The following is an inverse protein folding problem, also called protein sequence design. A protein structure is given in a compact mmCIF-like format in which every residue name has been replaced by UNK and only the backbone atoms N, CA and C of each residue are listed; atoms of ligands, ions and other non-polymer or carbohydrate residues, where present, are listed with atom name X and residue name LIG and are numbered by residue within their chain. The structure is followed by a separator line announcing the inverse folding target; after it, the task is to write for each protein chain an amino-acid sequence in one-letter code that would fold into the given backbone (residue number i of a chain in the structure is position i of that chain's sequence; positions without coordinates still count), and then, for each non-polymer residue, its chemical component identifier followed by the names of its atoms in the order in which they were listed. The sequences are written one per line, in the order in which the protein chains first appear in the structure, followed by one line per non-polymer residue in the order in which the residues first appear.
data_IF_929656408452
#
_entry.id   IF_929656408452
#
_cell.length_a   1.000
_cell.length_b   1.000
_cell.length_c   1.000
_cell.angle_alpha   90.00
_cell.angle_beta   90.00
_cell.angle_gamma   90.00
#
_symmetry.space_group_name_H-M   'P 1'
#
loop_
_entity.id
_entity.type
_entity.pdbx_description
1 polymer ?
#
# COMPACT_ATOMS: atom_id res chain seq x y z
N UNK A 1 -28.29 45.22 -10.32
CA UNK A 1 -27.22 44.05 -9.78
C UNK A 1 -26.74 42.90 -10.95
N UNK A 2 -25.41 43.09 -10.95
CA UNK A 2 -24.99 42.41 -12.73
C UNK A 2 -25.07 40.78 -11.47
N UNK A 3 -26.40 40.29 -12.39
CA UNK A 3 -26.57 39.36 -12.57
C UNK A 3 -25.96 37.97 -13.50
N UNK A 4 -24.59 38.03 -12.65
CA UNK A 4 -23.49 36.55 -13.91
C UNK A 4 -24.57 35.13 -14.33
N UNK A 5 -24.28 35.05 -15.52
CA UNK A 5 -24.73 33.95 -16.18
C UNK A 5 -24.74 32.78 -15.43
N UNK A 6 -25.89 32.18 -15.73
CA UNK A 6 -25.83 30.68 -14.57
C UNK A 6 -24.51 30.16 -15.26
N UNK A 7 -24.28 30.16 -16.21
CA UNK A 7 -23.35 29.57 -17.39
C UNK A 7 -21.53 29.93 -16.53
N UNK A 8 -21.74 30.81 -16.20
CA UNK A 8 -20.70 31.73 -15.76
C UNK A 8 -20.43 31.23 -14.20
N UNK A 9 -21.50 31.33 -12.94
CA UNK A 9 -21.33 30.68 -11.63
C UNK A 9 -21.33 29.69 -11.88
N UNK A 10 -21.79 28.44 -12.80
CA UNK A 10 -21.30 27.49 -12.45
C UNK A 10 -19.73 27.09 -13.27
N UNK A 11 -19.28 27.48 -14.37
CA UNK A 11 -17.70 27.40 -15.00
C UNK A 11 -17.00 27.92 -13.90
N UNK A 12 -17.34 28.83 -13.22
CA UNK A 12 -16.30 29.88 -11.90
C UNK A 12 -16.08 28.74 -11.28
N UNK A 13 -17.43 28.34 -10.51
CA UNK A 13 -17.56 27.09 -8.97
C UNK A 13 -16.74 25.71 -9.43
N UNK A 14 -16.99 25.89 -10.41
CA UNK A 14 -15.87 24.36 -11.51
C UNK A 14 -14.48 24.61 -10.82
N UNK A 15 -13.91 25.63 -11.58
CA UNK A 15 -12.94 25.94 -11.47
C UNK A 15 -12.14 26.29 -9.89
N UNK A 16 -13.10 27.07 -9.48
CA UNK A 16 -12.93 27.01 -7.66
C UNK A 16 -12.51 25.93 -7.26
N UNK A 17 -13.46 25.23 -7.17
CA UNK A 17 -13.47 23.64 -6.82
C UNK A 17 -12.30 22.60 -7.29
N UNK A 18 -11.77 22.78 -8.42
CA UNK A 18 -10.78 22.53 -8.98
C UNK A 18 -9.81 22.57 -9.04
N UNK A 19 -9.09 23.42 -8.39
CA UNK A 19 -8.38 24.83 -7.67
C UNK A 19 -7.97 24.39 -6.33
N UNK A 20 -9.21 24.23 -5.73
CA UNK A 20 -8.99 23.47 -4.38
C UNK A 20 -8.36 22.74 -3.99
N UNK A 21 -9.43 20.84 -5.19
CA UNK A 21 -9.29 19.94 -5.13
C UNK A 21 -7.28 19.54 -5.43
N UNK A 22 -7.18 20.33 -6.49
CA UNK A 22 -5.69 20.04 -7.05
C UNK A 22 -4.64 20.69 -6.17
N UNK A 23 -4.77 21.78 -5.10
CA UNK A 23 -4.23 21.98 -4.28
C UNK A 23 -3.78 21.46 -3.09
N UNK A 24 -5.06 20.93 -2.61
CA UNK A 24 -5.20 20.06 -1.52
C UNK A 24 -4.99 18.52 -1.62
N UNK A 25 -4.67 17.89 -2.66
CA UNK A 25 -4.39 17.09 -2.89
C UNK A 25 -3.10 16.42 -3.57
N UNK A 26 -2.37 17.86 -4.06
CA UNK A 26 -1.16 18.15 -4.59
C UNK A 26 -0.23 18.60 -3.24
N UNK A 27 -0.47 19.11 -2.38
CA UNK A 27 0.60 19.98 -1.09
C UNK A 27 0.55 18.66 -0.08
N UNK A 28 -0.72 18.54 0.13
CA UNK A 28 -1.11 18.66 1.83
C UNK A 28 -1.11 16.50 1.90
N UNK A 29 -2.07 16.28 0.99
CA UNK A 29 -2.26 14.84 0.48
C UNK A 29 -0.67 14.10 -0.24
N UNK A 30 0.42 14.69 -0.39
CA UNK A 30 1.68 14.03 -1.04
C UNK A 30 2.34 14.06 -0.06
N UNK A 31 2.70 14.45 1.13
CA UNK A 31 3.09 14.22 1.83
C UNK A 31 2.86 13.03 2.68
N UNK A 32 1.80 12.79 2.90
CA UNK A 32 1.09 11.80 3.14
C UNK A 32 1.40 10.26 2.56
N UNK A 33 1.25 10.22 1.56
CA UNK A 33 1.37 9.57 0.50
C UNK A 33 2.69 9.15 0.79
N UNK A 34 3.36 10.06 0.70
CA UNK A 34 5.27 9.42 0.43
C UNK A 34 5.42 8.93 1.74
N UNK A 35 5.46 9.62 3.01
CA UNK A 35 4.95 8.68 4.29
C UNK A 35 4.51 7.57 4.51
N UNK A 36 3.01 7.28 4.20
CA UNK A 36 2.91 5.90 4.04
C UNK A 36 3.53 4.98 2.88
N UNK A 37 4.51 5.30 1.90
CA UNK A 37 4.31 4.52 0.92
C UNK A 37 6.16 4.01 1.40
N UNK A 38 6.74 5.55 2.12
CA UNK A 38 8.05 5.04 2.58
C UNK A 38 7.78 4.31 4.36
N UNK A 39 7.12 4.29 5.06
CA UNK A 39 6.73 3.29 5.59
C UNK A 39 6.36 1.87 5.61
N UNK A 40 5.84 1.93 4.23
CA UNK A 40 5.47 0.40 3.30
C UNK A 40 6.67 0.06 3.18
N UNK A 41 7.52 0.87 2.88
CA UNK A 41 8.99 0.28 1.98
C UNK A 41 9.92 -0.50 3.04
N UNK A 42 10.01 0.62 4.21
CA UNK A 42 10.82 0.16 5.41
C UNK A 42 10.43 -1.43 6.11
N UNK A 43 9.12 -0.87 5.70
CA UNK A 43 8.04 -2.62 6.27
C UNK A 43 8.83 -3.52 5.87
N UNK A 44 9.09 -3.46 4.27
CA UNK A 44 9.18 -4.57 3.26
C UNK A 44 11.00 -5.02 3.51
N UNK A 45 11.69 -4.25 3.93
CA UNK A 45 13.05 -4.10 4.20
C UNK A 45 13.72 -5.17 5.02
N UNK A 46 14.64 -5.87 5.59
CA UNK A 46 15.14 -6.69 6.55
C UNK A 46 15.19 -5.63 7.89
N UNK A 47 14.80 -5.92 9.00
CA UNK A 47 14.93 -5.06 10.00
C UNK A 47 16.15 -4.46 10.45
N UNK A 48 17.21 -5.22 9.81
CA UNK A 48 18.60 -5.01 9.99
C UNK A 48 19.07 -3.74 9.28
N UNK A 49 18.58 -3.99 8.10
CA UNK A 49 19.20 -2.70 7.31
C UNK A 49 18.32 -1.53 7.87
N UNK A 50 16.78 -1.71 8.27
CA UNK A 50 16.26 -0.73 8.40
C UNK A 50 16.95 0.23 10.20
N UNK A 51 17.43 -0.84 10.58
CA UNK A 51 18.19 -0.24 12.06
C UNK A 51 19.05 0.45 11.35
N UNK A 52 19.92 -0.10 10.61
CA UNK A 52 21.11 0.64 10.15
C UNK A 52 21.02 2.26 9.25
N UNK A 53 19.88 2.28 8.97
CA UNK A 53 19.53 3.70 8.27
C UNK A 53 18.75 4.36 9.44
N UNK A 54 17.85 4.40 10.69
CA UNK A 54 17.84 4.97 11.84
C UNK A 54 19.17 5.29 12.41
N UNK A 55 20.57 4.58 12.85
CA UNK A 55 21.62 4.98 13.23
C UNK A 55 22.14 5.69 12.65
N UNK A 56 22.27 5.42 11.16
CA UNK A 56 22.66 6.34 10.22
C UNK A 56 22.17 8.05 10.42
N UNK A 57 20.98 8.20 10.38
CA UNK A 57 20.10 9.42 10.84
C UNK A 57 20.84 9.55 12.70
N UNK A 58 20.29 9.02 13.27
CA UNK A 58 20.88 9.35 14.26
C UNK A 58 22.54 9.52 14.70
N UNK A 59 23.58 9.19 13.92
CA UNK A 59 24.57 9.65 13.52
C UNK A 59 24.84 11.01 13.02
N UNK A 60 23.65 11.67 12.14
CA UNK A 60 23.68 13.07 11.62
C UNK A 60 23.38 13.91 13.37
N UNK A 61 22.66 13.62 13.62
CA UNK A 61 22.33 14.21 15.08
C UNK A 61 23.03 13.92 16.25
N UNK A 62 24.39 13.05 16.08
CA UNK A 62 25.77 12.98 17.15
C UNK A 62 25.41 11.72 17.93
N UNK A 63 24.66 10.78 17.30
CA UNK A 63 24.68 9.36 18.30
C UNK A 63 25.65 8.63 17.61
N UNK A 64 26.59 8.14 18.54
CA UNK A 64 27.28 7.02 17.85
C UNK A 64 27.44 5.68 18.73
N UNK A 65 27.09 4.82 18.02
CA UNK A 65 27.16 3.19 18.30
C UNK A 65 28.69 2.72 19.60
N UNK A 66 28.23 2.58 20.87
CA UNK A 66 28.91 1.73 21.00
C UNK A 66 29.28 0.35 20.93
N UNK A 67 30.84 0.14 21.19
CA UNK A 67 31.46 -1.05 20.51
C UNK A 67 30.89 -2.04 21.35
N UNK A 68 30.50 -1.97 22.85
CA UNK A 68 29.65 -3.05 24.00
C UNK A 68 28.50 -3.42 23.20
N UNK A 69 27.99 -2.62 21.90
CA UNK A 69 26.09 -2.54 22.23
C UNK A 69 25.76 -3.53 21.55
N UNK A 70 26.56 -4.55 20.92
CA UNK A 70 26.23 -6.21 20.12
C UNK A 70 26.82 -7.25 20.99
N UNK A 71 26.31 -7.93 22.16
CA UNK A 71 26.86 -8.96 22.81
C UNK A 71 26.28 -10.41 21.49
N UNK A 72 27.26 -11.38 22.20
CA UNK A 72 26.41 -12.64 21.38
C UNK A 72 25.50 -13.01 22.26
N UNK A 73 23.97 -12.95 21.76
CA UNK A 73 22.47 -13.27 22.78
C UNK A 73 21.73 -12.27 22.91
N UNK A 74 22.24 -10.75 22.60
CA UNK A 74 21.19 -9.80 22.91
C UNK A 74 20.23 -9.85 21.49
N UNK A 75 19.35 -10.04 21.70
CA UNK A 75 17.87 -9.83 20.50
C UNK A 75 18.08 -9.16 19.48
N UNK A 76 19.36 -8.32 19.45
CA UNK A 76 19.40 -7.59 18.11
C UNK A 76 19.03 -6.08 17.55
N UNK A 77 17.83 -5.86 18.38
CA UNK A 77 17.36 -5.06 17.96
C UNK A 77 17.72 -3.80 18.84
N UNK A 78 18.39 -4.10 20.16
CA UNK A 78 18.68 -3.12 21.01
C UNK A 78 20.27 -2.43 21.01
N UNK A 79 20.57 -1.14 20.80
CA UNK A 79 21.75 -0.50 20.97
C UNK A 79 22.31 0.70 21.43
N UNK A 80 23.07 0.49 22.53
CA UNK A 80 24.12 1.15 22.63
C UNK A 80 24.39 2.03 22.35
N UNK A 81 24.14 3.66 22.38
CA UNK A 81 24.54 5.10 21.57
C UNK A 81 25.16 5.90 22.93
N UNK A 82 25.50 6.32 22.40
CA UNK A 82 26.85 7.60 23.02
C UNK A 82 26.44 9.10 22.52
N UNK A 83 25.65 10.10 23.29
CA UNK A 83 26.33 11.71 22.59
C UNK A 83 26.95 12.74 23.73
N UNK A 84 27.89 12.87 23.48
CA UNK A 84 28.62 13.42 24.17
C UNK A 84 29.27 12.46 25.17
N UNK A 85 28.82 12.82 26.42
CA UNK A 85 29.27 12.12 27.47
C UNK A 85 28.26 11.13 28.02
N UNK A 86 27.03 11.22 27.26
CA UNK A 86 25.24 10.86 27.51
C UNK A 86 25.17 9.31 26.75
N UNK A 87 24.81 8.63 27.60
CA UNK A 87 24.67 7.49 27.02
C UNK A 87 22.89 6.89 26.69
N UNK A 88 22.93 6.65 25.58
CA UNK A 88 21.70 6.38 25.60
C UNK A 88 21.46 5.36 24.59
N UNK A 89 19.98 3.93 25.14
CA UNK A 89 19.52 2.82 24.42
C UNK A 89 18.88 3.23 23.37
N UNK A 90 19.10 2.53 21.99
CA UNK A 90 18.20 2.78 21.16
C UNK A 90 17.42 1.32 21.15
N UNK A 91 15.92 1.34 20.96
CA UNK A 91 15.25 0.39 20.79
C UNK A 91 14.47 0.04 19.25
N UNK A 92 14.85 -0.93 18.51
CA UNK A 92 13.97 -0.82 16.96
C UNK A 92 12.97 -2.13 17.22
N UNK A 93 11.53 -1.63 17.12
CA UNK A 93 10.25 -2.99 16.94
C UNK A 93 9.74 -2.96 15.59
N UNK A 94 10.47 -3.60 14.79
CA UNK A 94 10.38 -3.30 13.36
C UNK A 94 8.66 -3.93 12.89
N UNK A 95 8.03 -3.41 12.34
CA UNK A 95 6.97 -3.94 11.74
C UNK A 95 5.94 -2.70 11.73
N UNK A 96 5.25 -2.59 11.27
CA UNK A 96 3.75 -1.34 10.53
C UNK A 96 2.13 -1.91 11.63
N UNK A 97 2.52 -3.14 12.25
CA UNK A 97 1.26 -3.68 13.29
C UNK A 97 1.72 -3.09 14.85
N UNK A 98 2.92 -2.76 14.99
CA UNK A 98 3.41 -2.22 16.46
C UNK A 98 2.43 -1.42 16.59
N UNK A 99 2.21 -1.61 18.25
CA UNK A 99 1.11 -0.32 18.63
C UNK A 99 1.76 -0.16 20.10
N UNK A 100 2.63 1.23 19.95
CA UNK A 100 3.47 0.72 21.29
C UNK A 100 2.05 1.73 22.80
N UNK A 101 1.56 0.66 23.77
CA UNK A 101 1.37 1.52 24.78
C UNK A 101 2.11 1.65 25.96
N UNK A 102 1.62 1.48 27.13
CA UNK A 102 2.06 2.13 28.36
C UNK A 102 3.42 0.92 28.64
N UNK A 103 2.87 -0.23 28.51
CA UNK A 103 3.70 -1.42 29.21
C UNK A 103 5.16 -1.55 27.82
N UNK A 104 4.86 -1.40 26.63
CA UNK A 104 5.81 -1.08 25.84
C UNK A 104 6.91 -0.05 26.56
N UNK A 105 6.74 1.04 26.97
CA UNK A 105 7.44 2.28 27.14
C UNK A 105 7.47 2.11 28.81
N UNK A 106 6.98 1.56 29.55
CA UNK A 106 7.37 1.04 30.61
C UNK A 106 8.81 -0.35 30.85
N UNK A 107 8.49 -1.14 30.09
CA UNK A 107 9.44 -2.77 29.95
C UNK A 107 11.02 -1.80 29.27
N UNK A 108 10.78 -0.80 28.42
CA UNK A 108 11.68 -0.41 27.44
C UNK A 108 12.48 1.12 28.41
N UNK A 109 11.91 1.81 29.12
CA UNK A 109 12.73 2.39 30.21
C UNK A 109 13.53 1.80 31.31
N UNK A 110 12.99 0.52 31.63
CA UNK A 110 13.63 -0.66 32.68
C UNK A 110 14.70 -1.10 32.04
N UNK A 111 14.68 -1.49 30.73
CA UNK A 111 15.75 -2.05 29.71
C UNK A 111 17.24 -0.48 30.23
N UNK A 112 16.45 0.35 29.48
CA UNK A 112 17.09 1.69 29.42
C UNK A 112 18.45 1.30 30.95
N UNK A 113 17.38 1.59 31.77
CA UNK A 113 17.83 1.65 33.46
C UNK A 113 19.36 0.29 33.43
N UNK A 114 18.36 -0.94 32.95
CA UNK A 114 19.32 -1.84 33.11
C UNK A 114 20.70 -1.78 32.12
N UNK A 115 20.83 -1.16 30.88
CA UNK A 115 22.03 -1.00 30.03
C UNK A 115 22.70 0.09 30.84
N UNK A 116 22.51 1.12 31.79
CA UNK A 116 23.13 2.03 32.75
C UNK A 116 22.71 2.98 31.25
N UNK A 117 22.01 3.27 30.74
CA UNK A 117 21.93 4.47 29.91
C UNK A 117 20.98 5.65 30.25
N UNK A 118 21.26 6.51 30.47
CA UNK A 118 20.26 8.22 31.21
C UNK A 118 19.12 8.42 30.21
N UNK A 119 19.01 8.02 29.04
CA UNK A 119 18.31 8.19 27.96
C UNK A 119 17.54 7.53 26.83
N UNK A 120 16.70 7.08 26.87
CA UNK A 120 16.37 5.76 25.76
C UNK A 120 15.28 6.55 24.50
N UNK A 121 15.64 6.23 23.45
CA UNK A 121 14.66 6.14 22.12
C UNK A 121 14.54 4.85 21.41
N UNK A 122 13.14 4.64 21.53
CA UNK A 122 12.20 3.58 21.17
C UNK A 122 11.77 4.32 19.72
N UNK A 123 11.50 3.61 18.64
CA UNK A 123 11.47 3.91 17.28
C UNK A 123 10.90 1.99 16.92
N UNK A 124 9.53 2.52 16.01
CA UNK A 124 8.58 1.61 15.30
C UNK A 124 8.09 1.72 14.19
N UNK A 125 7.67 0.94 13.25
CA UNK A 125 7.14 1.76 12.00
C UNK A 125 5.48 1.33 12.27
N UNK A 126 5.26 0.99 13.17
CA UNK A 126 3.79 1.57 13.66
C UNK A 126 3.27 2.72 14.39
N UNK A 127 2.14 2.97 15.37
CA UNK A 127 2.06 4.07 15.75
C UNK A 127 2.27 3.85 17.60
N UNK A 128 2.55 4.94 18.13
CA UNK A 128 2.34 5.10 19.48
C UNK A 128 1.11 5.57 20.01
N UNK A 129 0.58 5.28 20.83
CA UNK A 129 -0.84 5.93 22.07
C UNK A 129 -0.07 7.10 22.73
N UNK A 130 -1.09 8.14 23.03
CA UNK A 130 -0.89 9.49 23.17
C UNK A 130 -0.17 9.37 24.81
N UNK A 131 -1.11 8.41 25.61
CA UNK A 131 -0.49 7.82 26.77
C UNK A 131 1.00 7.96 26.85
N UNK A 132 1.00 6.43 26.16
CA UNK A 132 2.36 6.08 26.07
C UNK A 132 3.61 7.28 25.77
N UNK A 133 3.38 8.52 24.20
CA UNK A 133 4.15 9.64 24.43
C UNK A 133 4.54 9.81 25.90
N UNK A 134 3.05 10.38 26.47
CA UNK A 134 3.15 11.13 27.88
C UNK A 134 3.91 10.65 28.71
N UNK A 135 3.84 8.62 29.40
CA UNK A 135 4.67 7.94 30.06
C UNK A 135 6.21 8.19 29.49
N UNK A 136 6.50 7.88 28.28
CA UNK A 136 7.92 8.02 27.98
C UNK A 136 8.26 9.53 28.12
N UNK A 137 7.62 10.91 27.78
CA UNK A 137 8.72 11.70 28.07
C UNK A 137 9.06 12.33 29.67
N UNK A 138 8.20 11.30 30.72
CA UNK A 138 8.71 11.14 31.99
C UNK A 138 9.59 10.41 32.40
N UNK A 139 9.91 9.62 31.58
CA UNK A 139 11.10 8.17 31.83
C UNK A 139 12.54 8.81 31.53
N UNK A 140 12.15 9.84 30.30
CA UNK A 140 13.33 10.64 29.13
C UNK A 140 13.24 9.37 28.04
N UNK A 141 12.47 9.04 27.54
CA UNK A 141 11.90 8.23 26.44
C UNK A 141 11.89 8.69 25.28
N UNK A 142 12.05 9.08 23.94
CA UNK A 142 11.63 9.56 23.07
C UNK A 142 11.30 8.68 22.20
N UNK A 143 9.97 8.56 21.83
CA UNK A 143 9.23 7.49 21.17
C UNK A 143 8.56 8.45 19.39
N UNK A 144 9.44 7.42 18.73
CA UNK A 144 9.55 7.99 17.20
C UNK A 144 8.70 6.59 16.72
N UNK A 145 7.91 7.36 16.09
CA UNK A 145 6.97 6.13 15.18
C UNK A 145 6.86 6.59 13.80
N UNK A 146 6.30 5.15 12.49
CA UNK A 146 6.51 5.07 11.38
C UNK A 146 6.21 6.99 10.90
N UNK A 147 5.35 7.45 11.19
CA UNK A 147 5.46 8.73 10.69
C UNK A 147 6.07 10.00 11.03
N UNK A 148 6.72 9.82 11.61
CA UNK A 148 7.86 10.59 12.36
C UNK A 148 9.01 9.92 11.98
N UNK A 149 9.53 9.09 11.71
CA UNK A 149 10.39 7.93 11.46
C UNK A 149 10.78 8.17 9.61
N UNK A 150 9.95 8.51 8.91
CA UNK A 150 9.94 8.12 7.48
C UNK A 150 10.94 9.42 6.75
N UNK A 151 10.54 10.70 7.06
CA UNK A 151 11.39 12.02 7.01
C UNK A 151 12.06 12.21 7.73
N UNK A 152 12.84 11.43 8.42
CA UNK A 152 14.15 11.52 8.98
C UNK A 152 15.72 10.32 8.89
N UNK A 153 14.62 9.60 8.19
CA UNK A 153 15.50 8.26 7.38
C UNK A 153 15.70 8.58 5.78
N UNK A 154 14.33 9.12 5.11
CA UNK A 154 14.58 9.45 3.67
C UNK A 154 16.14 10.17 3.34
N UNK A 155 16.65 11.05 4.10
CA UNK A 155 17.95 11.30 3.58
C UNK A 155 19.03 10.40 3.44
N UNK A 156 18.73 9.14 4.05
CA UNK A 156 19.81 8.28 3.78
C UNK A 156 19.75 6.82 3.18
N UNK A 157 18.10 6.98 3.01
CA UNK A 157 17.48 5.74 2.02
C UNK A 157 18.31 6.00 0.46
N UNK A 158 18.73 4.98 0.05
CA UNK A 158 19.37 4.73 -1.30
C UNK A 158 18.34 5.77 -2.14
N UNK A 159 18.86 6.67 -3.48
CA UNK A 159 18.13 6.83 -4.61
C UNK A 159 17.13 6.47 -5.32
N UNK A 160 17.56 4.70 -5.45
CA UNK A 160 16.45 4.21 -5.95
C UNK A 160 15.11 3.85 -5.34
N UNK A 161 15.40 3.76 -3.88
CA UNK A 161 14.45 3.25 -2.83
C UNK A 161 13.57 4.77 -2.82
N UNK A 162 13.97 5.72 -2.79
CA UNK A 162 13.17 7.04 -2.46
C UNK A 162 12.46 7.44 -3.51
N UNK A 163 13.19 7.40 -4.73
CA UNK A 163 12.45 7.08 -6.65
C UNK A 163 11.09 6.44 -6.78
N UNK A 164 11.29 5.05 -6.05
CA UNK A 164 10.22 3.93 -6.27
C UNK A 164 8.93 4.77 -5.22
N UNK A 165 9.07 4.97 -3.92
CA UNK A 165 8.56 5.53 -3.03
C UNK A 165 7.71 6.67 -3.60
N UNK A 166 8.52 7.72 -4.31
CA UNK A 166 8.01 9.05 -4.94
C UNK A 166 7.27 8.98 -5.91
N UNK A 167 7.23 7.60 -6.96
CA UNK A 167 6.46 7.26 -7.89
C UNK A 167 5.20 6.30 -7.27
N UNK A 168 5.28 5.32 -6.13
CA UNK A 168 4.30 4.86 -5.66
C UNK A 168 3.39 5.82 -4.99
N UNK A 169 3.69 7.17 -4.27
CA UNK A 169 3.34 7.96 -3.89
C UNK A 169 2.43 8.93 -5.55
N UNK A 170 2.94 9.35 -6.27
CA UNK A 170 2.62 10.37 -7.43
C UNK A 170 1.31 9.18 -7.85
N UNK A 171 1.68 7.45 -8.23
CA UNK A 171 0.40 7.18 -8.59
C UNK A 171 -0.81 7.08 -7.75
N UNK A 172 -0.98 7.07 -6.55
CA UNK A 172 -1.92 7.42 -5.23
C UNK A 172 -2.70 8.61 -5.54
N UNK A 173 -1.49 9.81 -5.26
CA UNK A 173 -2.31 10.97 -5.86
C UNK A 173 -2.98 11.26 -6.64
N UNK A 174 -2.53 10.69 -8.15
CA UNK A 174 -3.32 10.84 -9.25
C UNK A 174 -4.72 10.68 -9.43
N UNK A 175 -4.69 9.17 -8.96
CA UNK A 175 -6.16 8.89 -8.60
C UNK A 175 -7.11 9.76 -7.80
N UNK A 176 -6.49 10.15 -7.00
CA UNK A 176 -7.24 10.68 -6.20
C UNK A 176 -7.70 12.41 -7.00
N UNK A 177 -6.81 12.52 -7.37
CA UNK A 177 -7.17 13.61 -8.02
C UNK A 177 -8.04 13.69 -9.26
N UNK A 178 -7.88 12.46 -10.36
CA UNK A 178 -8.88 12.24 -10.86
C UNK A 178 -10.18 12.03 -10.19
N UNK A 179 -10.83 11.38 -9.18
CA UNK A 179 -12.13 11.53 -8.29
C UNK A 179 -12.44 13.24 -8.09
N UNK A 180 -11.28 14.12 -8.08
CA UNK A 180 -10.94 15.41 -7.66
C UNK A 180 -12.08 16.52 -8.51
N UNK A 181 -11.34 15.93 -10.33
CA UNK A 181 -11.59 16.29 -11.10
C UNK A 181 -13.43 16.05 -11.38
N UNK A 182 -13.80 14.49 -11.40
CA UNK A 182 -15.21 13.98 -11.70
C UNK A 182 -16.22 15.11 -10.84
N UNK A 183 -15.60 15.26 -9.26
CA UNK A 183 -16.24 15.90 -8.54
C UNK A 183 -16.55 17.50 -8.70
N UNK A 184 -15.43 17.93 -9.48
CA UNK A 184 -15.77 19.20 -9.60
C UNK A 184 -16.84 19.84 -11.25
N UNK A 185 -16.94 18.37 -11.67
CA UNK A 185 -17.62 18.77 -12.81
C UNK A 185 -19.53 18.34 -12.22
N UNK A 186 -19.27 17.20 -11.83
CA UNK A 186 -20.85 17.27 -10.71
C UNK A 186 -21.25 18.40 -10.33
N UNK A 187 -20.64 18.88 -9.22
CA UNK A 187 -20.82 19.79 -8.74
C UNK A 187 -21.33 21.24 -9.92
N UNK A 188 -20.03 21.61 -10.38
CA UNK A 188 -20.59 22.59 -11.59
C UNK A 188 -21.71 22.31 -12.28
N UNK A 189 -22.22 20.95 -12.87
CA UNK A 189 -23.54 20.71 -13.44
C UNK A 189 -24.74 20.71 -12.07
N UNK A 190 -24.53 20.65 -11.48
CA UNK A 190 -25.33 20.41 -10.30
C UNK A 190 -25.84 21.92 -9.18
N UNK A 191 -24.73 23.04 -9.76
CA UNK A 191 -25.10 24.38 -9.68
C UNK A 191 -25.88 25.21 -10.78
N UNK A 192 -25.55 24.57 -12.54
CA UNK A 192 -26.34 24.88 -13.40
C UNK A 192 -27.40 24.29 -13.21
N UNK A 193 -27.88 23.26 -13.55
CA UNK A 193 -29.30 22.39 -13.08
C UNK A 193 -30.13 23.64 -11.72
N UNK A 194 -29.09 23.43 -10.86
CA UNK A 194 -30.54 24.64 -9.65
C UNK A 194 -30.42 25.90 -10.13
N UNK A 195 -29.56 26.47 -11.20
CA UNK A 195 -29.53 28.04 -11.29
C UNK A 195 -30.73 27.87 -12.20
N UNK A 196 -30.45 27.25 -13.33
CA UNK A 196 -31.64 26.95 -14.46
C UNK A 196 -33.01 26.78 -13.75
N UNK A 197 -33.04 26.02 -12.88
CA UNK A 197 -34.28 26.38 -11.91
C UNK A 197 -35.11 27.74 -11.63
N UNK A 198 -34.18 28.20 -11.16
CA UNK A 198 -34.51 29.08 -10.19
C UNK A 198 -34.69 30.31 -11.49
N UNK A 199 -34.32 30.39 -12.65
CA UNK A 199 -33.93 31.71 -13.80
C UNK A 199 -36.28 31.61 -13.69
N UNK A 200 -36.86 32.56 -14.24
CA UNK A 200 -38.17 33.39 -14.59
C UNK A 200 -38.04 32.52 -15.76
N UNK A 201 -38.92 32.26 -16.35
CA UNK A 201 -38.92 31.74 -17.73
C UNK A 201 -39.27 33.10 -18.63
N UNK A 202 -38.53 33.73 -19.36
CA UNK A 202 -38.24 34.58 -20.36
C UNK A 202 -38.97 33.60 -21.40
N UNK A 203 -40.36 33.96 -21.58
CA UNK A 203 -41.37 33.74 -22.88
C UNK A 203 -40.90 34.17 -23.70
N UNK A 204 -39.91 33.23 -24.47
CA UNK A 204 -39.86 33.69 -26.14
C UNK A 204 -40.65 32.98 -27.15
N UNK A 205 -41.79 33.47 -27.54
CA UNK A 205 -42.82 32.92 -28.12
C UNK A 205 -42.06 32.22 -29.35
N UNK A 206 -42.50 31.02 -29.40
CA UNK A 206 -42.63 30.47 -30.70
C UNK A 206 -43.56 31.20 -32.09
N UNK A 207 -43.09 30.62 -32.88
CA UNK A 207 -44.64 30.13 -33.83
C UNK A 207 -43.77 28.75 -34.59
N UNK A 208 -45.01 27.88 -34.59
CA UNK A 208 -45.42 26.99 -36.00
C UNK A 208 -44.16 26.00 -36.09
N UNK A 209 -44.52 24.88 -36.05
CA UNK A 209 -43.98 23.49 -36.86
C UNK A 209 -44.43 23.39 -38.37
N UNK A 210 -43.47 23.40 -39.34
CA UNK A 210 -43.95 22.67 -40.92
C UNK A 210 -43.10 21.30 -40.84
N UNK A 211 -43.28 19.85 -40.41
CA UNK A 211 -42.68 18.58 -41.07
C UNK A 211 -42.35 18.89 -42.49
N UNK A 212 -41.49 18.12 -43.19
CA UNK A 212 -41.05 17.77 -44.21
C UNK A 212 -39.69 17.44 -43.94
N UNK A 213 -39.10 15.57 -44.28
CA UNK A 213 -38.28 14.85 -44.19
C UNK A 213 -37.16 14.92 -45.66
N UNK A 214 -35.82 14.72 -44.90
CA UNK A 214 -34.81 14.41 -45.83
C UNK A 214 -33.73 14.03 -44.74
N UNK A 215 -33.49 12.25 -44.48
CA UNK A 215 -32.03 11.88 -44.35
C UNK A 215 -31.18 12.34 -44.46
N UNK A 216 -29.61 11.75 -43.51
CA UNK A 216 -28.92 11.50 -43.42
C UNK A 216 -27.21 12.34 -44.01
N UNK A 217 -26.55 12.93 -43.10
CA UNK A 217 -25.38 12.72 -43.44
C UNK A 217 -24.47 13.34 -41.71
N UNK A 218 -23.75 12.06 -41.63
CA UNK A 218 -22.93 12.15 -40.37
C UNK A 218 -21.84 13.11 -40.55
N UNK A 219 -21.11 13.69 -39.61
CA UNK A 219 -19.86 14.09 -39.66
C UNK A 219 -19.14 13.01 -38.90
N UNK A 220 -17.58 12.38 -39.54
CA UNK A 220 -17.25 11.73 -38.37
C UNK A 220 -16.97 11.97 -37.18
N UNK A 221 -17.15 10.87 -36.12
CA UNK A 221 -17.01 11.14 -35.01
C UNK A 221 -15.08 10.62 -35.31
N UNK A 222 -14.08 11.26 -34.32
CA UNK A 222 -12.75 11.40 -34.11
C UNK A 222 -12.91 9.76 -33.44
N UNK A 223 -11.88 8.90 -34.31
CA UNK A 223 -11.27 7.48 -34.60
C UNK A 223 -10.50 7.05 -33.29
N UNK A 224 -10.92 6.48 -32.56
CA UNK A 224 -10.10 5.63 -31.47
C UNK A 224 -9.63 4.71 -31.93
N UNK A 225 -7.85 5.29 -32.22
CA UNK A 225 -7.07 4.06 -32.68
C UNK A 225 -6.48 3.55 -31.20
N UNK A 226 -7.24 2.11 -31.58
CA UNK A 226 -7.36 1.30 -30.44
C UNK A 226 -5.97 0.48 -31.62
N UNK A 227 -4.57 0.78 -31.18
CA UNK A 227 -3.41 -0.27 -30.99
C UNK A 227 -3.75 -1.37 -31.29
N UNK A 228 -3.67 -2.07 -31.92
CA UNK A 228 -3.98 -3.17 -32.40
C UNK A 228 -2.98 -4.32 -32.25
N UNK A 229 -1.54 -3.94 -31.65
CA UNK A 229 -0.68 -4.80 -31.25
C UNK A 229 -0.77 -6.11 -30.39
N UNK A 230 -0.19 -6.68 -30.88
CA UNK A 230 -0.71 -8.48 -29.90
C UNK A 230 -0.32 -8.46 -28.34
N UNK A 231 0.49 -7.47 -28.09
CA UNK A 231 1.08 -6.99 -26.59
C UNK A 231 -0.13 -6.03 -26.36
N UNK A 232 -0.82 -5.27 -26.99
CA UNK A 232 -1.79 -4.26 -26.62
C UNK A 232 -3.47 -5.33 -26.11
N UNK A 233 -3.06 -6.44 -27.42
CA UNK A 233 -4.44 -7.43 -27.26
C UNK A 233 -4.79 -7.83 -25.88
N UNK A 234 -2.89 -8.32 -25.46
CA UNK A 234 -2.80 -9.23 -24.23
C UNK A 234 -3.00 -8.44 -23.27
N UNK A 235 -2.79 -7.43 -23.31
CA UNK A 235 -2.90 -6.00 -21.84
C UNK A 235 -4.48 -6.01 -21.88
N UNK A 236 -4.96 -5.66 -22.73
CA UNK A 236 -6.34 -5.27 -22.55
C UNK A 236 -7.65 -6.56 -22.03
N UNK A 237 -6.60 -7.92 -22.67
CA UNK A 237 -7.56 -9.01 -21.62
C UNK A 237 -7.04 -9.24 -20.81
N UNK A 238 -5.85 -9.16 -20.02
CA UNK A 238 -5.43 -9.26 -18.47
C UNK A 238 -5.75 -7.98 -17.84
N UNK A 239 -6.39 -7.09 -18.59
CA UNK A 239 -7.42 -5.52 -17.60
C UNK A 239 -8.44 -6.45 -17.14
N UNK A 240 -9.52 -6.69 -18.31
CA UNK A 240 -10.65 -7.19 -18.32
C UNK A 240 -10.61 -8.39 -17.14
N UNK A 241 -9.54 -9.23 -17.04
CA UNK A 241 -9.67 -10.06 -16.44
C UNK A 241 -9.60 -9.83 -14.92
N UNK A 242 -8.77 -8.91 -14.52
CA UNK A 242 -8.07 -8.18 -13.16
C UNK A 242 -9.76 -7.26 -12.67
N UNK A 243 -10.18 -6.85 -13.76
CA UNK A 243 -11.10 -6.04 -13.66
C UNK A 243 -12.94 -7.19 -12.98
N UNK A 244 -12.92 -8.53 -13.31
CA UNK A 244 -13.67 -9.40 -13.42
C UNK A 244 -13.43 -9.57 -11.88
N UNK A 245 -12.00 -9.95 -11.83
CA UNK A 245 -11.80 -10.39 -10.35
C UNK A 245 -11.97 -9.59 -9.36
N UNK A 246 -11.57 -7.72 -9.69
CA UNK A 246 -12.07 -7.05 -8.89
C UNK A 246 -13.32 -7.05 -8.49
N UNK A 247 -14.96 -7.13 -9.02
CA UNK A 247 -16.08 -7.36 -9.01
C UNK A 247 -16.72 -8.68 -8.03
N UNK A 248 -15.48 -9.60 -7.96
CA UNK A 248 -15.82 -10.85 -6.65
C UNK A 248 -15.84 -10.40 -5.02
N UNK A 249 -16.99 -10.42 -4.47
CA UNK A 249 -16.88 -10.52 -3.29
C UNK A 249 -15.63 -11.18 -2.64
N UNK A 250 -15.54 -11.00 -1.24
CA UNK A 250 -14.38 -11.71 -0.26
C UNK A 250 -14.59 -13.17 -0.47
N UNK A 251 -16.42 -13.41 -0.46
CA UNK A 251 -16.38 -14.66 0.11
C UNK A 251 -16.48 -15.60 -1.44
N UNK A 252 -17.00 -15.19 -2.71
CA UNK A 252 -16.78 -15.74 -3.83
C UNK A 252 -14.93 -16.01 -3.78
N UNK A 253 -14.41 -15.44 -3.41
CA UNK A 253 -12.48 -15.23 -3.52
C UNK A 253 -12.27 -16.65 -2.35
N UNK A 254 -13.09 -16.46 -1.66
CA UNK A 254 -12.41 -17.37 -0.44
C UNK A 254 -13.30 -18.87 -0.97
N UNK A 255 -14.01 -19.12 -1.81
CA UNK A 255 -14.73 -20.28 -2.36
C UNK A 255 -13.86 -20.51 -3.38
N UNK A 256 -13.60 -20.16 -4.32
CA UNK A 256 -12.49 -20.07 -5.25
C UNK A 256 -11.15 -20.91 -4.74
N UNK A 257 -10.83 -20.05 -3.66
CA UNK A 257 -9.71 -20.76 -2.90
C UNK A 257 -9.72 -22.07 -2.53
N UNK A 258 -11.01 -22.27 -1.52
CA UNK A 258 -11.37 -23.68 -1.34
C UNK A 258 -11.45 -24.31 -2.35
N UNK A 259 -12.19 -24.36 -3.58
CA UNK A 259 -12.16 -24.92 -5.06
C UNK A 259 -10.80 -25.89 -5.40
N UNK A 260 -9.78 -24.64 -5.67
CA UNK A 260 -8.11 -24.33 -5.76
C UNK A 260 -7.55 -25.47 -5.06
N UNK A 261 -7.84 -25.45 -3.84
CA UNK A 261 -7.06 -26.60 -2.66
C UNK A 261 -7.59 -27.40 -2.81
N UNK A 262 -8.39 -28.13 -2.85
CA UNK A 262 -9.20 -29.20 -3.09
C UNK A 262 -8.44 -30.00 -4.27
N UNK A 263 -8.72 -29.44 -5.16
CA UNK A 263 -8.18 -29.64 -6.92
C UNK A 263 -6.77 -30.43 -6.92
N UNK A 264 -6.06 -29.15 -5.89
CA UNK A 264 -4.21 -29.45 -5.88
C UNK A 264 -4.10 -31.06 -4.87
N UNK A 265 -5.16 -30.98 -4.12
CA UNK A 265 -4.95 -31.98 -2.75
C UNK A 265 -5.50 -33.26 -4.15
N UNK A 266 -6.02 -33.08 -4.89
CA UNK A 266 -6.65 -34.50 -5.86
C UNK A 266 -5.19 -34.63 -6.17
N UNK A 267 -4.32 -34.10 -6.60
CA UNK A 267 -3.15 -34.86 -7.51
C UNK A 267 -2.19 -36.00 -6.74
N UNK A 268 -2.15 -36.82 -7.57
CA UNK A 268 -1.12 -38.02 -7.31
C UNK A 268 -0.06 -37.94 -6.06
N UNK A 269 0.73 -36.82 -6.61
CA UNK A 269 1.68 -36.95 -5.38
C UNK A 269 1.52 -35.54 -4.46
N UNK A 270 0.27 -35.20 -4.22
CA UNK A 270 -0.06 -34.59 -3.31
C UNK A 270 -0.57 -35.46 -2.34
N UNK A 271 -1.01 -35.61 -0.80
CA UNK A 271 -1.32 -35.48 0.37
C UNK A 271 -2.65 -34.81 0.55
N UNK A 272 -2.34 -33.32 0.68
CA UNK A 272 -3.56 -32.72 1.20
C UNK A 272 -2.99 -31.20 0.99
N UNK A 273 -3.91 -30.39 0.86
CA UNK A 273 -3.16 -28.58 0.48
C UNK A 273 -4.37 -28.20 0.89
N UNK A 274 -3.69 -27.33 1.59
CA UNK A 274 -4.43 -25.97 2.67
C UNK A 274 -3.88 -24.61 2.45
N UNK A 275 -4.77 -23.67 2.33
CA UNK A 275 -4.30 -22.02 2.34
C UNK A 275 -3.83 -21.57 3.66
N UNK A 276 -2.26 -21.41 4.28
CA UNK A 276 -2.10 -20.78 5.23
C UNK A 276 -2.14 -19.01 5.24
N UNK A 277 -2.29 -18.40 4.12
CA UNK A 277 -2.63 -17.54 4.10
C UNK A 277 -3.40 -17.10 2.42
N UNK A 278 -3.89 -16.09 2.46
CA UNK A 278 -4.89 -15.57 0.83
C UNK A 278 -4.13 -15.90 -0.26
N UNK A 279 -2.70 -15.94 -0.26
CA UNK A 279 -1.46 -16.13 -1.19
C UNK A 279 -0.76 -16.96 -0.93
N UNK A 280 -0.15 -18.35 -0.12
CA UNK A 280 0.67 -18.87 0.40
C UNK A 280 -0.33 -20.66 0.42
N UNK A 281 0.19 -21.65 -0.53
CA UNK A 281 -0.42 -22.79 -0.20
C UNK A 281 0.69 -23.72 0.20
N UNK A 282 0.13 -24.31 1.12
CA UNK A 282 0.97 -25.58 2.32
C UNK A 282 0.35 -26.68 1.33
N UNK A 283 1.24 -27.74 0.69
CA UNK A 283 0.76 -28.82 0.16
C UNK A 283 1.84 -29.53 0.53
N UNK A 284 1.37 -30.90 1.26
CA UNK A 284 1.95 -31.86 2.13
C UNK A 284 2.01 -32.65 0.63
N UNK A 285 3.55 -33.53 0.60
CA UNK A 285 3.57 -34.30 -0.39
C UNK A 285 3.55 -36.17 0.04
N UNK A 286 2.99 -36.77 -0.92
CA UNK A 286 3.28 -38.07 -0.65
C UNK A 286 3.98 -38.96 -0.28
N UNK A 287 5.56 -38.31 -1.18
CA UNK A 287 6.54 -39.07 -1.35
C UNK A 287 7.84 -37.77 -0.86
N UNK A 288 8.88 -38.53 -0.02
CA UNK A 288 10.03 -37.67 0.07
C UNK A 288 11.24 -37.91 -0.93
N UNK A 289 10.79 -37.72 -2.32
CA UNK A 289 11.85 -38.39 -3.22
C UNK A 289 12.76 -37.21 -3.63
N UNK A 290 12.35 -35.99 -3.06
CA UNK A 290 13.04 -34.99 -3.56
C UNK A 290 12.79 -34.33 -4.57
N UNK A 291 11.79 -34.94 -5.56
CA UNK A 291 11.66 -34.38 -7.15
C UNK A 291 10.56 -33.47 -7.04
N UNK A 292 10.30 -31.85 -6.81
CA UNK A 292 9.60 -30.93 -6.73
C UNK A 292 8.77 -30.54 -8.03
N UNK A 293 9.13 -30.68 -9.15
CA UNK A 293 9.10 -30.10 -10.31
C UNK A 293 7.98 -30.89 -11.00
N UNK A 294 7.19 -32.21 -11.10
CA UNK A 294 6.06 -32.85 -10.90
C UNK A 294 4.71 -32.17 -10.42
N UNK A 295 5.17 -31.91 -9.01
CA UNK A 295 3.34 -31.75 -8.23
C UNK A 295 3.96 -30.00 -8.37
N UNK A 296 4.83 -29.32 -8.72
CA UNK A 296 4.78 -27.68 -8.43
C UNK A 296 4.11 -27.55 -10.23
N UNK A 297 4.34 -28.03 -11.06
CA UNK A 297 3.65 -27.86 -12.62
C UNK A 297 2.49 -27.95 -12.44
N UNK A 298 1.92 -29.03 -11.70
CA UNK A 298 0.56 -29.73 -11.73
C UNK A 298 -0.31 -28.73 -10.75
N UNK A 299 0.30 -28.02 -9.88
CA UNK A 299 -0.23 -27.53 -8.66
C UNK A 299 -0.35 -25.86 -9.54
N UNK A 300 0.39 -25.45 -10.27
CA UNK A 300 0.65 -24.43 -10.61
C UNK A 300 -0.23 -24.07 -11.74
N UNK A 301 -0.64 -25.47 -12.74
CA UNK A 301 -1.45 -25.28 -13.68
C UNK A 301 -2.85 -25.23 -12.94
N UNK A 302 -2.84 -26.06 -11.98
CA UNK A 302 -4.60 -25.63 -11.50
C UNK A 302 -4.65 -24.71 -10.97
N UNK A 303 -3.70 -23.64 -10.32
CA UNK A 303 -3.95 -22.31 -9.85
C UNK A 303 -3.95 -21.15 -10.80
N UNK A 304 -3.21 -21.57 -11.78
CA UNK A 304 -3.06 -20.37 -12.85
C UNK A 304 -4.65 -20.28 -13.93
N UNK A 305 -5.52 -21.58 -13.75
CA UNK A 305 -6.61 -21.10 -13.99
C UNK A 305 -7.59 -20.05 -13.64
N UNK A 306 -6.75 -19.69 -12.16
CA UNK A 306 -7.26 -18.13 -11.40
C UNK A 306 -6.88 -17.14 -11.51
N UNK A 307 -7.21 -16.50 -12.03
CA UNK A 307 -6.27 -14.78 -12.35
C UNK A 307 -6.26 -14.34 -10.82
N UNK A 308 -6.64 -14.13 -9.59
CA UNK A 308 -6.21 -13.67 -8.16
C UNK A 308 -5.09 -15.09 -7.97
N UNK A 309 -4.98 -16.27 -8.47
CA UNK A 309 -4.28 -16.85 -7.45
C UNK A 309 -2.76 -17.19 -8.53
N UNK A 310 -2.50 -16.51 -9.16
CA UNK A 310 -1.75 -16.42 -10.62
C UNK A 310 -0.20 -16.75 -9.67
N UNK A 311 0.22 -15.40 -9.02
CA UNK A 311 1.29 -15.74 -7.99
C UNK A 311 1.05 -16.04 -6.54
N UNK A 312 0.95 -17.06 -6.13
CA UNK A 312 1.06 -17.92 -5.06
C UNK A 312 2.29 -18.48 -5.15
N UNK A 313 2.47 -18.77 -3.78
CA UNK A 313 3.39 -19.56 -3.03
C UNK A 313 2.71 -20.58 -2.78
N UNK A 314 3.40 -21.72 -2.84
CA UNK A 314 3.90 -22.63 -2.82
C UNK A 314 4.74 -23.38 -1.38
N UNK A 315 4.03 -23.79 -0.52
CA UNK A 315 4.81 -24.12 0.48
C UNK A 315 4.99 -26.24 0.61
N UNK A 316 6.09 -26.86 0.10
CA UNK A 316 6.12 -28.55 0.16
C UNK A 316 6.74 -28.92 1.15
N UNK A 317 5.70 -29.46 2.16
CA UNK A 317 5.92 -30.12 3.35
C UNK A 317 6.16 -31.62 2.95
N UNK A 318 7.72 -32.24 2.82
CA UNK A 318 7.84 -33.33 2.40
C UNK A 318 7.56 -34.96 3.88
N UNK A 319 6.81 -36.08 3.48
CA UNK A 319 6.40 -36.28 4.47
C UNK A 319 7.14 -36.75 5.86
N UNK A 320 6.50 -37.19 6.85
CA UNK A 320 7.06 -36.74 8.24
C UNK A 320 8.21 -38.35 8.13
N UNK A 321 9.35 -37.86 8.44
CA UNK A 321 10.35 -38.78 8.65
C UNK A 321 11.12 -39.13 7.30
N UNK A 322 11.42 -38.57 6.39
CA UNK A 322 11.61 -38.53 5.09
C UNK A 322 13.25 -37.66 5.18
N UNK A 323 13.51 -37.02 6.26
CA UNK A 323 14.73 -36.29 6.48
C UNK A 323 15.02 -35.18 5.03
N UNK A 324 13.74 -35.08 4.39
CA UNK A 324 13.81 -33.51 3.39
C UNK A 324 13.67 -32.41 4.02
N UNK A 325 14.25 -31.31 3.78
CA UNK A 325 13.55 -30.12 4.08
C UNK A 325 12.47 -29.71 3.90
N UNK A 326 11.92 -28.72 3.99
CA UNK A 326 10.20 -27.95 3.72
C UNK A 326 10.87 -26.58 2.60
N UNK A 327 10.36 -26.74 1.22
CA UNK A 327 10.61 -26.31 0.03
C UNK A 327 9.63 -25.35 -0.41
N UNK A 328 9.95 -24.08 -0.94
CA UNK A 328 9.01 -22.92 -1.21
C UNK A 328 9.20 -22.83 -2.96
N UNK A 329 8.45 -22.55 -3.51
CA UNK A 329 7.84 -22.24 -4.60
C UNK A 329 6.96 -21.28 -4.91
N UNK A 330 7.24 -20.83 -6.58
CA UNK A 330 6.22 -19.94 -6.72
C UNK A 330 5.98 -20.07 -8.09
N UNK A 331 4.36 -19.97 -8.06
CA UNK A 331 3.93 -20.16 -9.92
C UNK A 331 4.16 -18.64 -10.12
N UNK A 332 4.35 -18.69 -11.95
CA UNK A 332 4.90 -17.85 -13.28
C UNK A 332 3.38 -18.03 -13.91
#
# INVERSE_FOLDING_TARGET
MFGLSPLITALLVSLAAFLASSWWFGVHRRRKAETAAGISALAGMKWRECAGLVLQALGEKGFVEMPSSRQPGDGGTEFLLMKGDERCLLGYKHGTAYRLGEANVRDFANAVQLQGATTGILVTLGTAEAFARDLARRYGVELIDGRTLWPQVEPFASPTLVEGIRDKAAAEIRRGQHMGIVGSLVLGTAVFALASLIQPAETEAAPASTTDAATATAPAGPATSVFQDPASVAAGKAMKALEAVAKLTDEQRAQRRRVAAARVADLAQANNAIWSTNSTLVISLASGDGIDSGVVNDACAVLLEYEELRYSRLQLEPPSGSGVPVRWRQCQ
#
